data_IF_798483395646
#
_entry.id   IF_798483395646
#
_cell.length_a   1.000
_cell.length_b   1.000
_cell.length_c   1.000
_cell.angle_alpha   90.00
_cell.angle_beta   90.00
_cell.angle_gamma   90.00
#
_symmetry.space_group_name_H-M   'P 1'
#
loop_
_entity.id
_entity.type
_entity.pdbx_description
1 polymer ?
#
# COMPACT_ATOMS: atom_id res chain seq x y z
N UNK A 1 -4.90 0.48 3.72
CA UNK A 1 -3.21 0.52 3.63
C UNK A 1 -2.65 -0.84 4.01
N UNK A 2 -1.88 -1.49 3.13
CA UNK A 2 -1.64 -2.60 2.93
C UNK A 2 0.26 -2.78 3.13
N UNK A 3 0.44 -3.30 4.19
CA UNK A 3 2.02 -3.33 4.04
C UNK A 3 2.75 -4.50 3.48
N UNK A 4 3.48 -4.30 3.35
CA UNK A 4 4.53 -5.05 2.09
C UNK A 4 3.32 -5.83 1.29
N UNK A 5 2.79 -5.01 0.38
CA UNK A 5 1.92 -5.20 -0.76
C UNK A 5 2.36 -6.17 -1.70
N UNK A 6 3.56 -6.39 -1.89
CA UNK A 6 4.87 -7.21 -2.83
C UNK A 6 4.67 -8.72 -2.42
N UNK A 7 4.06 -8.91 -1.22
CA UNK A 7 4.20 -10.78 -0.77
C UNK A 7 2.77 -11.29 -1.54
N UNK A 8 2.93 -12.30 -1.71
CA UNK A 8 2.12 -13.68 -2.24
C UNK A 8 0.20 -13.12 -1.43
N UNK A 9 0.35 -12.62 -0.13
CA UNK A 9 -0.85 -12.15 0.53
C UNK A 9 -1.55 -10.91 0.57
N UNK A 10 -0.26 -9.59 0.72
CA UNK A 10 -0.21 -8.63 0.17
C UNK A 10 -0.48 -7.91 -1.31
N UNK A 11 -0.48 -8.93 -2.36
CA UNK A 11 -0.28 -8.68 -3.61
C UNK A 11 -2.15 -8.91 -3.89
N UNK A 12 -2.40 -9.89 -2.97
CA UNK A 12 -3.56 -10.51 -3.36
C UNK A 12 -4.76 -9.50 -2.70
N UNK A 13 -4.33 -9.05 -1.31
CA UNK A 13 -5.26 -8.10 -0.79
C UNK A 13 -5.62 -6.31 -1.72
N UNK A 14 -4.41 -6.16 -2.11
CA UNK A 14 -4.90 -4.98 -3.38
C UNK A 14 -5.13 -5.15 -3.95
N UNK A 15 -5.55 -6.42 -4.81
CA UNK A 15 -6.27 -6.63 -5.55
C UNK A 15 -8.06 -6.58 -5.00
N UNK A 16 -8.36 -7.28 -4.06
CA UNK A 16 -9.17 -7.06 -3.36
C UNK A 16 -10.23 -5.70 -2.85
N UNK A 17 -8.83 -5.25 -2.51
CA UNK A 17 -9.40 -3.59 -1.55
C UNK A 17 -10.04 -2.85 -2.87
N UNK A 18 -9.29 -2.93 -4.39
CA UNK A 18 -9.66 -2.50 -5.93
C UNK A 18 -10.93 -2.84 -6.25
N UNK A 19 -11.30 -4.11 -5.82
CA UNK A 19 -12.62 -4.27 -6.21
C UNK A 19 -13.58 -4.17 -5.30
N UNK A 20 -13.48 -3.70 -3.94
CA UNK A 20 -14.29 -3.81 -3.13
C UNK A 20 -14.40 -1.76 -3.06
N UNK A 21 -13.72 -0.97 -4.04
CA UNK A 21 -13.62 0.49 -4.52
C UNK A 21 -13.38 1.02 -3.38
N UNK A 22 -11.86 0.71 -2.86
CA UNK A 22 -11.35 0.96 -2.13
C UNK A 22 -9.89 1.48 -2.39
N UNK A 23 -9.72 2.96 -2.14
CA UNK A 23 -8.33 3.31 -2.23
C UNK A 23 -7.18 2.92 -1.99
N UNK A 24 -6.78 1.75 -2.45
CA UNK A 24 -5.01 1.13 -1.46
C UNK A 24 -4.17 1.84 -2.11
N UNK A 25 -3.31 2.19 -1.00
CA UNK A 25 -1.80 2.73 -0.55
C UNK A 25 -1.36 1.35 -0.06
N UNK A 26 0.02 1.29 -0.36
CA UNK A 26 1.05 0.34 -0.26
C UNK A 26 2.14 0.08 0.13
N UNK A 27 2.92 -0.14 1.20
CA UNK A 27 4.65 -0.14 1.28
C UNK A 27 5.52 -1.21 0.12
N UNK A 28 6.05 -0.87 -0.79
CA UNK A 28 6.88 -2.07 -1.08
C UNK A 28 8.46 -1.09 -1.33
N UNK A 29 9.28 -2.20 -1.94
CA UNK A 29 10.42 -1.74 -2.42
C UNK A 29 10.30 -1.18 -3.70
N UNK A 30 11.01 -0.05 -4.16
CA UNK A 30 11.25 1.10 -5.52
C UNK A 30 11.10 -0.23 -6.66
N UNK A 31 11.42 -1.22 -6.50
CA UNK A 31 11.47 -2.05 -7.96
C UNK A 31 10.21 -2.69 -7.95
N UNK A 32 9.33 -2.98 -7.18
CA UNK A 32 8.03 -3.40 -7.13
C UNK A 32 6.79 -2.47 -7.50
N UNK A 33 7.10 -1.32 -7.34
CA UNK A 33 6.31 -0.17 -7.70
C UNK A 33 4.53 -0.74 -9.22
N UNK A 34 5.84 -0.96 -10.40
CA UNK A 34 4.89 -1.18 -11.50
C UNK A 34 4.36 -2.21 -11.36
N UNK A 35 4.71 -2.97 -10.18
CA UNK A 35 3.85 -4.46 -9.98
C UNK A 35 2.86 -3.64 -9.05
N UNK A 36 2.72 -3.71 -8.30
CA UNK A 36 1.44 -3.23 -7.21
C UNK A 36 0.95 -1.90 -7.88
N UNK A 37 0.92 -1.67 -8.69
CA UNK A 37 0.43 -0.19 -9.40
C UNK A 37 -0.31 -1.13 -10.51
N UNK A 38 -0.22 -2.28 -10.66
CA UNK A 38 -0.89 -3.07 -11.90
C UNK A 38 -1.59 -3.86 -11.30
N UNK A 39 -1.62 -4.12 -9.97
CA UNK A 39 -2.41 -4.70 -9.17
C UNK A 39 -3.87 -3.52 -8.54
N UNK A 40 -3.50 -2.58 -8.50
CA UNK A 40 -4.68 -2.07 -8.03
C UNK A 40 -4.24 -0.40 -7.36
N UNK A 41 -2.89 -0.86 -6.74
CA UNK A 41 -2.41 0.27 -5.92
C UNK A 41 -2.53 1.87 -6.35
N UNK A 42 -3.06 2.39 -6.05
CA UNK A 42 -3.15 3.76 -6.16
C UNK A 42 -1.42 4.54 -5.71
N UNK A 43 -0.88 4.32 -4.53
CA UNK A 43 0.11 4.66 -4.17
C UNK A 43 0.62 3.64 -3.63
N UNK A 44 2.08 3.38 -4.26
CA UNK A 44 3.09 2.72 -3.64
C UNK A 44 4.34 3.73 -3.04
N UNK A 45 4.65 3.35 -1.53
CA UNK A 45 5.34 3.88 -0.25
C UNK A 45 6.60 2.97 -0.41
N UNK A 46 8.14 3.61 -1.06
CA UNK A 46 8.79 3.14 -0.32
C UNK A 46 9.71 3.42 1.14
N UNK A 47 9.13 2.45 2.04
CA UNK A 47 9.46 2.34 3.29
C UNK A 47 10.72 2.62 4.04
N UNK A 48 11.96 2.14 2.87
CA UNK A 48 13.26 3.19 3.19
C UNK A 48 14.12 4.10 3.03
N UNK A 49 13.17 4.89 1.79
CA UNK A 49 13.64 6.05 1.73
C UNK A 49 12.59 7.14 1.98
N UNK A 50 10.90 6.57 2.41
CA UNK A 50 10.39 7.46 3.05
C UNK A 50 9.97 7.00 4.14
N UNK A 51 8.81 8.64 4.88
CA UNK A 51 8.65 8.76 5.95
C UNK A 51 7.35 8.37 5.73
N UNK A 52 6.92 6.67 5.98
CA UNK A 52 5.16 6.05 5.38
C UNK A 52 4.06 6.97 6.27
N UNK A 53 4.33 7.34 7.34
CA UNK A 53 2.87 8.28 8.12
C UNK A 53 2.87 9.78 7.63
N UNK A 54 4.11 10.24 7.28
CA UNK A 54 3.71 11.62 6.80
C UNK A 54 3.32 11.68 5.03
N UNK A 55 4.26 10.58 4.40
CA UNK A 55 3.27 10.61 2.93
C UNK A 55 2.02 10.15 2.66
N UNK A 56 1.13 9.73 4.15
CA UNK A 56 -0.42 9.04 3.32
C UNK A 56 -0.85 9.76 4.29
N UNK A 57 -0.46 11.07 5.05
CA UNK A 57 -1.17 12.45 5.75
C UNK A 57 -0.95 13.20 4.87
N UNK A 58 -0.01 13.33 3.57
CA UNK A 58 0.03 13.97 2.30
C UNK A 58 -1.01 13.99 1.06
N UNK A 59 -1.17 12.68 1.12
CA UNK A 59 -1.90 11.98 0.02
C UNK A 59 -3.73 12.04 0.79
N UNK A 60 -3.75 12.15 2.22
CA UNK A 60 -5.16 11.86 2.89
C UNK A 60 -5.38 13.01 3.29
N UNK A 61 -5.04 14.33 3.64
CA UNK A 61 -5.58 15.65 3.52
C UNK A 61 -5.27 15.49 4.91
N UNK A 62 -4.43 14.83 5.51
CA UNK A 62 -4.41 14.53 7.19
C UNK A 62 -4.81 14.13 7.81
N UNK A 63 -6.02 13.39 6.84
CA UNK A 63 -7.25 12.00 7.38
C UNK A 63 -6.66 10.91 7.95
N UNK A 64 -5.19 10.06 7.37
CA UNK A 64 -5.11 8.96 7.56
C UNK A 64 -5.78 8.12 6.41
N UNK A 65 -6.17 7.08 7.40
CA UNK A 65 -6.50 5.70 6.87
C UNK A 65 -7.29 4.87 7.43
N UNK A 66 -9.06 4.49 6.96
CA UNK A 66 -9.37 3.91 7.91
C UNK A 66 -9.31 2.32 8.17
N UNK A 67 -8.55 1.92 7.03
CA UNK A 67 -7.87 0.69 7.66
C UNK A 67 -6.41 -0.18 7.37
N UNK A 68 -5.84 -0.88 8.57
CA UNK A 68 -4.41 -0.98 8.28
C UNK A 68 -4.34 -2.53 8.16
N UNK A 69 -3.60 -3.10 6.98
CA UNK A 69 -3.22 -4.29 6.99
C UNK A 69 -2.18 -4.77 6.87
N UNK A 70 -1.60 -5.49 8.11
CA UNK A 70 -0.24 -5.62 8.18
C UNK A 70 0.07 -7.26 7.82
N UNK A 71 1.09 -7.74 7.46
CA UNK A 71 1.26 -9.14 7.28
C UNK A 71 2.69 -9.50 7.92
N UNK A 72 3.03 -10.36 9.05
CA UNK A 72 4.21 -10.43 9.70
C UNK A 72 4.46 -11.81 9.14
N UNK A 73 5.71 -12.10 8.22
CA UNK A 73 6.16 -13.45 8.11
C UNK A 73 6.96 -13.93 9.06
N UNK A 74 7.36 -14.77 9.66
CA UNK A 74 7.60 -14.96 10.60
C UNK A 74 9.46 -14.99 10.46
#
# INVERSE_FOLDING_TARGET
>A
MIYAGAGGVGGYAIQLGKELGLKVFTTVSLSNYPWVQSLGAVIAIDYRAEDVTKRILEETNHEGVDFIFMIVAP
#
